data_IF_781784734750
#
_entry.id   IF_781784734750
#
_cell.length_a   1.000
_cell.length_b   1.000
_cell.length_c   1.000
_cell.angle_alpha   90.00
_cell.angle_beta   90.00
_cell.angle_gamma   90.00
#
_symmetry.space_group_name_H-M   'P 1'
#
loop_
_entity.id
_entity.type
_entity.pdbx_description
1 polymer ?
#
# COMPACT_ATOMS: atom_id res chain seq x y z
N UNK A 1 -4.49 10.94 -7.96
CA UNK A 1 -4.91 9.75 -7.88
C UNK A 1 -5.92 9.34 -8.53
N UNK A 2 -6.17 7.99 -9.92
CA UNK A 2 -7.06 8.46 -11.17
C UNK A 2 -8.28 8.04 -11.00
N UNK A 3 -8.97 9.08 -10.15
CA UNK A 3 -10.18 10.01 -10.27
C UNK A 3 -11.30 9.47 -9.46
N UNK A 4 -11.51 8.74 -8.43
CA UNK A 4 -12.42 8.65 -7.43
C UNK A 4 -11.78 8.43 -6.16
N UNK A 5 -13.42 8.42 -5.36
CA UNK A 5 -13.01 8.23 -3.86
C UNK A 5 -12.53 7.44 -3.29
N UNK A 6 -11.44 7.50 -2.34
CA UNK A 6 -10.71 6.38 -1.81
C UNK A 6 -11.46 6.45 -0.11
N UNK A 7 -11.44 5.26 0.72
CA UNK A 7 -11.03 5.16 2.39
C UNK A 7 -9.74 4.96 2.74
N UNK A 8 -9.78 6.36 3.81
CA UNK A 8 -8.43 6.19 5.04
C UNK A 8 -8.92 6.02 6.55
N UNK A 9 -8.78 4.69 7.04
CA UNK A 9 -9.06 4.37 8.61
C UNK A 9 -8.28 3.36 9.09
N UNK A 10 -8.87 3.71 10.30
CA UNK A 10 -7.56 3.27 11.64
C UNK A 10 -7.78 1.70 10.80
N UNK A 11 -6.56 0.85 11.27
CA UNK A 11 -6.10 -0.56 10.71
C UNK A 11 -5.60 -0.39 9.42
N UNK A 12 -5.34 0.85 8.39
CA UNK A 12 -4.79 0.65 7.18
C UNK A 12 -3.37 0.92 7.61
N UNK A 13 -2.10 0.65 6.85
CA UNK A 13 -1.03 1.50 6.88
C UNK A 13 -0.97 1.62 5.51
N UNK A 14 -0.92 3.03 5.59
CA UNK A 14 -0.92 4.21 4.44
C UNK A 14 0.85 4.24 4.40
N UNK A 15 1.69 4.11 2.93
CA UNK A 15 2.56 4.57 2.65
C UNK A 15 2.68 5.10 1.32
N UNK A 16 3.91 6.41 2.05
CA UNK A 16 3.82 7.27 0.71
C UNK A 16 5.50 7.61 -0.09
N UNK A 17 5.67 6.55 -0.66
CA UNK A 17 7.57 6.55 -1.23
C UNK A 17 7.66 7.55 -1.65
N UNK A 18 8.78 8.45 -1.74
CA UNK A 18 8.45 9.92 -2.46
C UNK A 18 9.86 9.11 -2.62
N UNK A 19 10.36 8.62 -3.78
CA UNK A 19 11.68 8.79 -4.67
C UNK A 19 11.95 9.28 -5.77
N UNK A 20 12.41 10.23 -6.10
CA UNK A 20 13.02 10.05 -7.53
C UNK A 20 12.97 9.60 -8.54
N UNK A 21 12.11 9.18 -9.79
CA UNK A 21 12.21 8.08 -10.45
C UNK A 21 13.12 8.13 -11.70
N UNK A 22 13.89 7.17 -11.00
CA UNK A 22 15.36 7.22 -12.17
C UNK A 22 14.88 6.27 -13.77
N UNK A 23 13.45 5.41 -13.87
CA UNK A 23 13.21 4.45 -14.58
C UNK A 23 11.75 4.57 -14.99
N UNK A 24 11.08 4.05 -15.77
CA UNK A 24 9.67 4.18 -15.94
C UNK A 24 8.59 3.98 -15.17
N UNK A 25 7.96 4.30 -14.58
CA UNK A 25 6.59 4.59 -13.66
C UNK A 25 5.65 2.94 -13.15
N UNK A 26 6.02 2.11 -14.32
CA UNK A 26 5.57 0.88 -14.41
C UNK A 26 6.26 0.13 -13.63
N UNK A 27 7.63 0.18 -13.43
CA UNK A 27 8.76 -0.59 -12.79
C UNK A 27 8.71 0.05 -11.55
N UNK A 28 8.38 0.99 -11.22
CA UNK A 28 8.01 1.39 -9.88
C UNK A 28 7.11 1.00 -8.77
N UNK A 29 6.02 0.95 -9.60
CA UNK A 29 4.78 0.50 -9.47
C UNK A 29 4.85 -1.36 -9.16
N UNK A 30 6.00 -2.03 -10.26
CA UNK A 30 6.06 -3.47 -9.58
C UNK A 30 7.21 -3.40 -8.81
N UNK A 31 7.60 -2.83 -8.41
CA UNK A 31 8.88 -3.10 -7.43
C UNK A 31 8.49 -2.43 -6.35
N UNK A 32 7.02 -1.40 -6.43
CA UNK A 32 6.32 -1.58 -4.56
C UNK A 32 5.17 -2.52 -4.75
N UNK A 33 4.97 -3.21 -5.52
CA UNK A 33 3.95 -4.51 -5.49
C UNK A 33 4.86 -5.52 -4.83
N UNK A 34 6.29 -6.09 -5.48
CA UNK A 34 7.25 -7.21 -4.78
C UNK A 34 7.64 -6.61 -3.44
N UNK A 35 8.30 -5.59 -2.60
CA UNK A 35 7.90 -5.42 -1.51
C UNK A 35 6.75 -5.68 -0.59
N UNK A 36 5.72 -5.40 -0.96
CA UNK A 36 4.50 -5.26 -0.23
C UNK A 36 4.36 -6.86 -0.12
N UNK A 37 4.09 -7.39 -1.60
CA UNK A 37 3.84 -8.83 -1.37
C UNK A 37 5.09 -9.51 -0.80
N UNK A 38 6.25 -9.57 -0.63
CA UNK A 38 6.98 -10.11 0.34
C UNK A 38 6.44 -10.11 1.80
N UNK A 39 6.36 -8.92 2.46
CA UNK A 39 5.80 -8.34 3.55
C UNK A 39 4.38 -9.17 3.86
N UNK A 40 3.14 -9.55 3.04
CA UNK A 40 2.03 -9.56 2.68
C UNK A 40 2.53 -11.67 3.30
N UNK A 41 3.47 -12.19 2.33
CA UNK A 41 4.12 -13.84 2.63
C UNK A 41 4.54 -13.78 4.06
N UNK A 42 5.60 -13.04 4.62
CA UNK A 42 5.25 -13.25 6.03
C UNK A 42 4.26 -13.66 6.82
N UNK A 43 3.68 -12.72 6.69
CA UNK A 43 2.12 -12.43 7.34
C UNK A 43 1.20 -13.86 6.90
N UNK A 44 1.75 -14.75 6.22
CA UNK A 44 1.06 -16.18 5.24
C UNK A 44 -0.50 -15.61 4.38
N UNK A 45 -0.17 -14.27 3.78
CA UNK A 45 -1.18 -13.97 2.66
C UNK A 45 -0.23 -14.16 1.51
N UNK A 46 -1.11 -15.05 0.56
CA UNK A 46 -0.48 -15.07 -0.43
C UNK A 46 -1.08 -13.65 -1.49
N UNK A 47 -0.74 -12.48 -1.99
CA UNK A 47 -0.93 -11.86 -2.52
C UNK A 47 -0.23 -11.73 -4.20
N UNK A 48 -0.95 -10.84 -5.00
CA UNK A 48 -0.52 -10.78 -6.64
C UNK A 48 -0.98 -9.71 -6.62
N UNK A 49 -0.07 -9.20 -7.97
CA UNK A 49 -0.67 -7.55 -8.79
C UNK A 49 -1.10 -7.50 -9.49
N UNK A 50 -2.11 -6.81 -9.45
CA UNK A 50 -2.90 -6.45 -10.70
C UNK A 50 -2.59 -5.55 -11.45
N UNK A 51 -2.39 -5.41 -12.95
CA UNK A 51 -2.21 -4.08 -13.77
C UNK A 51 -3.26 -3.37 -14.14
N UNK A 52 -4.19 -4.12 -14.73
CA UNK A 52 -5.28 -3.49 -14.92
C UNK A 52 -6.32 -3.53 -13.93
N UNK A 53 -6.06 -3.19 -12.39
CA UNK A 53 -6.96 -2.54 -11.20
C UNK A 53 -5.63 -2.78 -10.56
N UNK A 54 -4.65 -2.01 -10.39
CA UNK A 54 -3.81 -1.53 -9.37
C UNK A 54 -4.23 -1.48 -8.44
N UNK A 55 -3.04 -2.69 -7.38
CA UNK A 55 -3.16 -3.12 -6.11
C UNK A 55 -2.62 -4.49 -5.78
N UNK A 56 -3.15 -4.92 -4.61
CA UNK A 56 -2.68 -6.17 -4.16
C UNK A 56 -4.18 -7.32 -4.45
N UNK A 57 -3.78 -8.25 -4.96
CA UNK A 57 -5.29 -9.09 -4.90
C UNK A 57 -5.18 -10.39 -4.53
N UNK A 58 -5.71 -10.82 -3.38
CA UNK A 58 -5.99 -12.24 -3.07
C UNK A 58 -7.33 -13.03 -3.28
N UNK A 59 -7.41 -14.35 -3.01
CA UNK A 59 -8.25 -14.93 -3.64
C UNK A 59 -9.05 -15.27 -2.18
N UNK A 60 -10.55 -15.03 -2.85
CA UNK A 60 -11.31 -15.02 -1.18
C UNK A 60 -12.39 -15.21 -1.44
N UNK A 61 -13.05 -16.22 -0.43
CA UNK A 61 -14.82 -17.04 -0.46
C UNK A 61 -15.60 -15.97 -1.15
N UNK A 62 -15.33 -14.95 -2.06
CA UNK A 62 -16.42 -13.69 -2.13
C UNK A 62 -16.90 -14.21 -3.35
N UNK A 63 -17.94 -13.54 -4.32
CA UNK A 63 -18.28 -13.35 -5.44
C UNK A 63 -17.39 -12.44 -6.26
N UNK A 64 -17.44 -13.32 -7.85
CA UNK A 64 -15.91 -13.43 -8.58
C UNK A 64 -14.34 -14.19 -8.09
N UNK A 65 -14.40 -14.49 -6.96
CA UNK A 65 -13.27 -15.47 -6.32
C UNK A 65 -12.41 -14.69 -5.47
N UNK A 66 -12.19 -13.61 -5.61
CA UNK A 66 -11.01 -12.45 -5.34
C UNK A 66 -11.03 -11.09 -4.48
N UNK A 67 -10.29 -10.19 -3.51
CA UNK A 67 -10.53 -9.77 -2.86
C UNK A 67 -9.20 -8.56 -3.30
N UNK A 68 -9.19 -7.50 -3.10
CA UNK A 68 -8.14 -6.68 -3.16
C UNK A 68 -8.03 -6.05 -1.68
N UNK A 69 -6.91 -6.68 -1.22
CA UNK A 69 -6.32 -6.10 0.04
C UNK A 69 -5.41 -5.62 0.56
N UNK A 70 -4.68 -4.21 -1.13
CA UNK A 70 -3.86 -3.43 -0.94
C UNK A 70 -4.41 -2.20 -1.92
N UNK A 71 -4.41 -1.48 -1.80
CA UNK A 71 -5.06 -0.17 -2.98
C UNK A 71 -3.71 0.46 -3.70
N UNK A 72 -3.40 0.76 -4.85
CA UNK A 72 -2.01 1.62 -5.36
C UNK A 72 -2.75 2.96 -5.82
N UNK A 73 -2.28 3.99 -5.77
CA UNK A 73 -2.53 5.48 -5.93
C UNK A 73 -1.34 6.41 -6.29
N UNK A 74 -1.01 6.38 -6.95
CA UNK A 74 0.44 7.23 -7.49
C UNK A 74 0.25 7.99 -8.51
N UNK A 75 1.14 9.29 -8.33
CA UNK A 75 0.79 10.18 -8.96
C UNK A 75 2.34 10.61 -9.61
N UNK A 76 3.01 11.22 -10.42
CA UNK A 76 4.39 11.34 -10.75
C UNK A 76 4.46 13.61 -10.85
N UNK A 77 5.03 13.84 -10.17
CA UNK A 77 5.57 15.58 -10.79
C UNK A 77 6.90 15.73 -10.81
N UNK A 78 7.79 16.18 -11.88
CA UNK A 78 9.03 16.38 -11.81
C UNK A 78 9.83 15.31 -11.34
N UNK A 79 9.40 14.21 -12.18
CA UNK A 79 10.60 12.36 -11.41
C UNK A 79 9.93 12.32 -10.43
N UNK A 80 9.20 12.96 -9.33
CA UNK A 80 9.15 12.80 -7.87
C UNK A 80 7.37 12.28 -7.77
N UNK A 81 7.62 10.50 -7.21
CA UNK A 81 6.85 10.21 -6.91
C UNK A 81 5.61 10.50 -5.96
N UNK A 82 4.36 10.38 -5.65
CA UNK A 82 3.58 11.08 -4.58
C UNK A 82 2.26 9.91 -4.48
N UNK A 83 2.18 10.04 -3.38
CA UNK A 83 0.96 8.90 -3.24
C UNK A 83 1.77 8.07 -2.86
N UNK A 84 1.02 6.56 -3.25
CA UNK A 84 1.43 5.33 -2.93
C UNK A 84 0.52 4.32 -2.44
N UNK A 85 0.24 3.86 -1.28
CA UNK A 85 -0.42 2.37 -0.92
C UNK A 85 -1.08 2.85 -0.04
N UNK A 86 -2.06 2.01 -0.11
CA UNK A 86 -2.81 1.73 1.32
C UNK A 86 -3.18 0.32 2.01
N UNK A 87 -2.70 -0.49 2.67
CA UNK A 87 -2.63 -1.84 2.87
C UNK A 87 -3.47 -1.96 3.89
N UNK A 88 -4.13 -2.55 3.91
CA UNK A 88 -5.51 -3.08 4.91
C UNK A 88 -5.63 -4.22 6.01
N UNK A 89 -4.80 -3.75 7.25
CA UNK A 89 -4.61 -4.66 8.03
C UNK A 89 -5.84 -5.48 9.05
N UNK A 90 -6.37 -4.25 9.59
CA UNK A 90 -7.81 -4.20 10.17
C UNK A 90 -8.36 -3.16 10.28
N UNK A 91 -9.16 -2.84 8.89
CA UNK A 91 -9.59 -1.31 8.97
C UNK A 91 -11.47 -1.88 9.03
N UNK A 92 -12.37 -1.37 9.34
CA UNK A 92 -13.47 -1.08 9.36
C UNK A 92 -13.91 -1.70 7.53
N UNK A 93 -14.32 -2.65 7.25
CA UNK A 93 -14.46 -2.79 5.98
C UNK A 93 -15.58 -2.48 5.37
N UNK A 94 -16.83 -2.69 6.31
CA UNK A 94 -18.10 -1.87 6.11
C UNK A 94 -17.99 -0.32 5.73
N UNK A 95 -17.08 0.35 5.86
CA UNK A 95 -16.41 1.62 5.29
C UNK A 95 -16.54 1.89 4.28
N UNK A 96 -15.96 1.04 3.25
CA UNK A 96 -15.82 0.87 1.78
C UNK A 96 -17.51 0.60 0.97
N UNK A 97 -18.19 0.17 1.86
CA UNK A 97 -19.32 -0.12 0.93
C UNK A 97 -19.92 1.19 0.86
N UNK A 98 -19.78 2.47 1.55
CA UNK A 98 -20.36 3.48 1.81
C UNK A 98 -19.74 4.52 0.67
N UNK A 99 -18.73 4.02 -0.26
CA UNK A 99 -17.70 4.29 -1.50
C UNK A 99 -18.59 3.06 -2.77
N UNK A 100 -18.17 3.84 -3.97
CA UNK A 100 -16.96 3.37 -5.33
C UNK A 100 -15.68 2.80 -5.25
N UNK A 101 -15.22 2.14 -4.29
CA UNK A 101 -13.61 2.32 -4.51
C UNK A 101 -13.21 2.37 -5.81
N UNK A 102 -12.31 3.79 -6.33
CA UNK A 102 -11.60 3.82 -7.32
C UNK A 102 -12.46 3.51 -8.80
N UNK A 103 -13.71 3.97 -8.87
CA UNK A 103 -14.43 3.47 -9.54
C UNK A 103 -14.63 2.16 -10.14
N UNK A 104 -14.10 0.96 -9.93
CA UNK A 104 -14.74 -0.16 -9.54
C UNK A 104 -15.74 -0.82 -9.45
N UNK A 105 -16.80 -0.71 -10.27
CA UNK A 105 -17.90 -1.75 -9.29
C UNK A 105 -17.96 -3.01 -8.82
N UNK A 106 -18.41 -4.07 -7.94
CA UNK A 106 -17.97 -5.25 -7.52
C UNK A 106 -16.28 -5.33 -7.18
N UNK A 107 -15.83 -4.45 -6.09
CA UNK A 107 -14.14 -4.63 -6.28
C UNK A 107 -14.68 -5.00 -4.64
N UNK A 108 -14.60 -6.40 -4.09
CA UNK A 108 -14.08 -6.94 -3.41
C UNK A 108 -13.39 -6.14 -2.25
N UNK A 109 -13.45 -6.06 -1.24
CA UNK A 109 -12.40 -5.66 -0.51
C UNK A 109 -11.56 -6.13 0.72
N UNK A 110 -10.60 -6.74 1.24
CA UNK A 110 -10.20 -7.52 2.34
C UNK A 110 -9.28 -7.10 3.27
N UNK A 111 -9.24 -7.62 3.62
CA UNK A 111 -8.09 -7.39 5.39
C UNK A 111 -6.74 -8.41 5.67
N UNK A 112 -5.87 -8.40 5.94
CA UNK A 112 -5.13 -9.49 7.00
C UNK A 112 -6.17 -10.06 8.41
N UNK A 113 -6.71 -9.08 8.80
CA UNK A 113 -7.64 -9.35 9.77
C UNK A 113 -8.53 -10.71 9.66
N UNK A 114 -9.17 -10.29 8.04
CA UNK A 114 -10.42 -11.00 7.76
C UNK A 114 -10.02 -12.75 7.26
N UNK A 115 -8.99 -12.26 6.62
CA UNK A 115 -8.35 -13.45 5.88
C UNK A 115 -7.52 -14.60 6.95
N UNK A 116 -7.21 -13.92 8.20
CA UNK A 116 -6.92 -15.10 8.93
C UNK A 116 -7.72 -14.98 10.22
N UNK A 117 -8.96 -15.46 9.92
CA UNK A 117 -9.46 -15.42 11.49
C UNK A 117 -8.99 -15.93 12.72
N UNK A 118 -9.16 -15.61 14.00
CA UNK A 118 -8.45 -15.78 15.06
C UNK A 118 -6.76 -15.63 15.58
N UNK A 119 -5.94 -14.99 14.08
CA UNK A 119 -4.70 -14.86 14.50
C UNK A 119 -5.02 -13.01 14.50
N UNK A 120 -4.07 -11.99 15.22
CA UNK A 120 -3.86 -10.90 15.24
C UNK A 120 -3.58 -10.38 14.21
N UNK A 121 -3.98 -9.54 13.70
CA UNK A 121 -3.32 -8.73 12.38
C UNK A 121 -1.98 -7.71 13.22
N UNK A 122 -1.24 -7.58 12.59
CA UNK A 122 0.23 -6.55 13.26
C UNK A 122 -0.78 -5.26 12.96
N UNK A 123 -0.17 -4.11 13.63
CA UNK A 123 -0.41 -2.60 13.79
C UNK A 123 0.10 -1.86 12.73
N UNK A 124 -0.66 -0.96 11.96
CA UNK A 124 0.81 0.04 10.99
C UNK A 124 1.80 0.02 11.72
N UNK A 125 2.27 0.38 12.83
CA UNK A 125 3.10 0.74 13.96
C UNK A 125 4.53 -0.77 13.87
N UNK A 126 3.87 -1.48 14.02
CA UNK A 126 4.44 -2.99 13.89
C UNK A 126 5.39 -3.05 12.75
N UNK A 127 4.44 -3.00 11.85
CA UNK A 127 4.52 -3.21 10.28
C UNK A 127 5.12 -2.80 9.52
N UNK A 128 5.57 -1.35 9.74
CA UNK A 128 6.09 0.46 9.20
C UNK A 128 7.64 -0.16 8.74
N UNK A 129 7.92 -0.41 9.62
CA UNK A 129 9.86 -0.69 9.18
C UNK A 129 9.97 -1.97 8.42
N UNK A 130 9.16 -2.92 9.23
CA UNK A 130 9.19 -4.01 7.40
C UNK A 130 9.08 -3.85 6.15
N UNK A 131 7.68 -2.68 6.33
CA UNK A 131 7.72 -2.68 5.08
C UNK A 131 8.03 -1.55 4.28
N UNK A 132 9.12 -1.20 4.96
CA UNK A 132 10.13 0.71 4.65
C UNK A 132 11.65 -0.02 3.86
N UNK A 133 11.83 -0.94 4.44
CA UNK A 133 12.79 -2.03 4.56
C UNK A 133 12.91 -2.78 2.83
N UNK A 134 11.76 -3.74 3.02
CA UNK A 134 11.15 -4.30 1.76
C UNK A 134 11.07 -3.65 0.73
N UNK A 135 10.83 -2.14 1.21
CA UNK A 135 10.39 -1.55 -0.74
C UNK A 135 11.95 -0.51 -0.71
N UNK A 136 12.63 -0.38 0.40
CA UNK A 136 13.85 0.05 -0.10
C UNK A 136 14.93 -0.46 -0.59
N UNK A 137 14.49 -2.07 -0.63
CA UNK A 137 15.58 -3.08 -0.90
C UNK A 137 14.78 -3.09 -2.84
N UNK A 138 13.36 -3.39 -2.67
CA UNK A 138 13.24 -3.53 -4.33
C UNK A 138 12.83 -2.03 -4.77
N UNK A 139 13.36 -0.96 -4.33
CA UNK A 139 13.32 0.16 -5.32
C UNK A 139 14.45 0.66 -5.21
N UNK A 140 15.47 0.02 -4.56
CA UNK A 140 16.89 0.56 -4.80
C UNK A 140 17.20 1.62 -4.24
N UNK A 141 16.29 1.85 -2.95
CA UNK A 141 16.76 3.34 -2.30
C UNK A 141 16.52 3.08 -0.70
N UNK A 142 17.01 3.43 0.24
CA UNK A 142 17.15 3.32 1.66
C UNK A 142 16.33 4.02 2.12
N UNK A 143 15.32 3.43 2.99
CA UNK A 143 14.52 4.37 4.06
C UNK A 143 14.57 4.15 5.18
N UNK A 144 15.11 5.56 5.73
CA UNK A 144 15.50 5.77 7.18
C UNK A 144 14.35 6.48 8.09
N UNK A 145 13.77 5.60 9.23
CA UNK A 145 13.46 6.64 10.53
C UNK A 145 13.83 8.03 10.75
N UNK A 146 13.08 8.95 10.19
CA UNK A 146 13.28 10.06 10.95
C UNK A 146 12.64 10.06 12.52
N UNK A 147 13.52 10.10 12.87
CA UNK A 147 12.42 10.92 14.30
C UNK A 147 12.16 12.21 13.96
N UNK A 148 10.99 12.67 14.50
CA UNK A 148 10.49 13.60 14.34
C UNK A 148 10.41 14.97 13.95
N UNK A 149 10.39 15.52 13.39
CA UNK A 149 10.43 17.00 12.49
C UNK A 149 11.10 17.82 13.03
N UNK A 150 12.93 16.67 13.60
CA UNK A 150 14.03 18.14 13.90
C UNK A 150 14.22 18.58 12.62
N UNK A 151 14.37 18.40 11.74
CA UNK A 151 15.10 18.98 10.43
C UNK A 151 13.94 19.95 9.52
N UNK A 152 12.90 20.51 10.07
CA UNK A 152 11.94 21.05 8.87
C UNK A 152 12.54 22.39 9.35
N UNK A 153 13.55 23.17 10.03
CA UNK A 153 14.44 24.16 10.13
C UNK A 153 15.93 24.54 9.62
N UNK A 154 16.24 23.25 8.87
CA UNK A 154 17.60 23.71 8.49
C UNK A 154 17.60 24.62 7.18
N UNK A 155 17.58 25.79 7.51
CA UNK A 155 18.37 26.34 6.16
C UNK A 155 18.88 26.22 4.93
N UNK A 156 18.58 26.34 3.45
CA UNK A 156 19.12 25.49 2.42
C UNK A 156 20.50 26.07 2.16
N UNK A 157 21.18 24.89 2.36
CA UNK A 157 22.54 24.45 1.82
C UNK A 157 22.80 25.97 0.86
N UNK A 158 23.96 27.05 1.25
CA UNK A 158 24.43 27.54 0.28
C UNK A 158 25.21 26.70 -0.79
#
# INVERSE_FOLDING_TARGET
RGGDVTYHGPGQLVGYPLVHLRGGVRAYVESMARGLIEVLAELRVTARYKREAPGLWVDADVEGGEAKICAFGVNIHHRITMHGFALNLNPDLAAFRLIVPCGIAGCNVTSVAALRPGVPAPTPAELADRVAASLGHHLGVPFQRADALQNCNAPPAQ
#
